data_IF_145061950132
#
_entry.id   IF_145061950132
#
_cell.length_a   1.000
_cell.length_b   1.000
_cell.length_c   1.000
_cell.angle_alpha   90.00
_cell.angle_beta   90.00
_cell.angle_gamma   90.00
#
_symmetry.space_group_name_H-M   'P 1'
#
loop_
_entity.id
_entity.type
_entity.pdbx_description
1 polymer ?
#
# COMPACT_ATOMS: atom_id res chain seq x y z
N UNK A 1 13.02 -12.42 -1.15
CA UNK A 1 11.83 -11.97 -0.68
C UNK A 1 10.91 -10.67 -1.33
N UNK A 2 11.81 -10.08 -2.53
CA UNK A 2 11.62 -8.99 -3.15
C UNK A 2 9.90 -9.62 -4.22
N UNK A 3 10.31 -10.49 -4.63
CA UNK A 3 8.86 -10.85 -5.71
C UNK A 3 7.92 -10.91 -5.11
N UNK A 4 7.79 -11.61 -3.54
CA UNK A 4 6.36 -11.71 -2.98
C UNK A 4 6.34 -10.10 -2.25
N UNK A 5 7.45 -9.32 -2.21
CA UNK A 5 7.13 -7.68 -1.75
C UNK A 5 6.34 -6.92 -2.98
N UNK A 6 6.89 -7.28 -4.02
CA UNK A 6 6.66 -6.67 -4.96
C UNK A 6 5.16 -6.91 -5.57
N UNK A 7 5.15 -8.37 -5.25
CA UNK A 7 3.72 -8.83 -6.23
C UNK A 7 2.42 -8.34 -4.85
N UNK A 8 3.11 -8.56 -3.28
CA UNK A 8 2.21 -7.99 -2.59
C UNK A 8 1.81 -6.20 -2.83
N UNK A 9 2.38 -5.21 -3.15
CA UNK A 9 2.63 -4.11 -3.19
C UNK A 9 1.19 -3.91 -5.06
N UNK A 10 1.82 -4.97 -5.85
CA UNK A 10 0.54 -5.01 -6.98
C UNK A 10 -0.59 -5.52 -6.80
N UNK A 11 -0.56 -5.97 -5.71
CA UNK A 11 -2.42 -6.47 -4.81
C UNK A 11 -2.47 -5.30 -4.25
N UNK A 12 -1.96 -4.32 -3.59
CA UNK A 12 -2.78 -3.04 -3.00
C UNK A 12 -2.96 -2.07 -4.51
N UNK A 13 -2.21 -1.50 -5.23
CA UNK A 13 -2.69 -0.89 -6.25
C UNK A 13 -4.11 -1.06 -7.16
N UNK A 14 -4.66 -2.88 -6.79
CA UNK A 14 -5.50 -3.27 -7.37
C UNK A 14 -6.34 -3.30 -6.01
N UNK A 15 -6.44 -2.99 -4.88
CA UNK A 15 -7.10 -2.74 -3.83
C UNK A 15 -7.34 -1.74 -3.76
N UNK A 16 -6.76 -0.08 -4.36
CA UNK A 16 -7.13 1.18 -4.40
C UNK A 16 -7.87 1.34 -5.52
N UNK A 17 -7.28 0.85 -6.43
CA UNK A 17 -8.48 0.69 -7.81
C UNK A 17 -9.77 0.11 -7.52
N UNK A 18 -9.95 -0.46 -6.49
CA UNK A 18 -11.14 -1.24 -6.12
C UNK A 18 -12.15 0.07 -5.69
N UNK A 19 -11.09 1.15 -5.17
CA UNK A 19 -12.15 1.72 -3.68
C UNK A 19 -13.09 2.90 -4.86
N UNK A 20 -13.40 2.71 -6.02
CA UNK A 20 -14.52 3.40 -6.58
C UNK A 20 -15.69 2.58 -6.31
N UNK A 21 -15.81 0.93 -6.79
CA UNK A 21 -16.67 0.31 -6.66
C UNK A 21 -16.57 -0.02 -5.02
N UNK A 22 -15.63 -0.31 -4.35
CA UNK A 22 -15.82 -0.77 -2.95
C UNK A 22 -16.16 -0.17 -1.51
N UNK A 23 -15.87 1.45 -2.09
CA UNK A 23 -16.40 2.59 -1.08
C UNK A 23 -16.77 3.75 -2.02
N UNK A 24 -17.69 2.96 -3.06
CA UNK A 24 -18.83 3.91 -3.59
C UNK A 24 -18.30 5.05 -3.85
N UNK A 25 -17.31 5.56 -3.96
CA UNK A 25 -16.60 6.83 -4.26
C UNK A 25 -16.42 7.40 -6.11
N UNK A 26 -16.98 8.23 -6.33
CA UNK A 26 -16.73 9.78 -5.62
C UNK A 26 -18.39 9.80 -4.53
N UNK A 27 -19.18 9.12 -4.80
CA UNK A 27 -20.30 9.46 -4.32
C UNK A 27 -20.26 9.60 -2.48
N UNK A 28 -19.94 8.53 -2.22
CA UNK A 28 -19.74 8.74 -0.65
C UNK A 28 -18.55 10.32 0.08
N UNK A 29 -17.51 10.80 -0.92
CA UNK A 29 -17.00 11.61 -0.49
C UNK A 29 -17.52 13.07 -1.07
N UNK A 30 -18.61 13.16 -1.73
CA UNK A 30 -19.05 14.22 -1.69
C UNK A 30 -19.30 15.61 -0.45
N UNK A 31 -19.98 14.70 0.48
CA UNK A 31 -19.90 15.48 1.40
C UNK A 31 -18.74 16.56 2.30
N UNK A 32 -18.09 15.87 1.90
CA UNK A 32 -16.65 16.69 2.07
C UNK A 32 -16.43 17.96 0.95
N UNK A 33 -17.13 17.83 0.24
CA UNK A 33 -16.99 19.28 -0.31
C UNK A 33 -16.12 18.83 -1.68
N UNK A 34 -16.37 19.72 -3.16
CA UNK A 34 -15.83 19.36 -4.26
C UNK A 34 -14.15 19.46 -4.31
N UNK A 35 -13.70 20.03 -3.69
CA UNK A 35 -12.09 20.12 -3.85
C UNK A 35 -11.57 19.03 -3.26
N UNK A 36 -12.16 18.73 -1.62
CA UNK A 36 -11.58 17.53 -0.83
C UNK A 36 -12.14 16.21 -1.49
N UNK A 37 -12.97 16.09 -1.94
CA UNK A 37 -13.09 14.58 -2.72
C UNK A 37 -12.37 14.24 -4.43
N UNK A 38 -11.93 15.99 -4.82
CA UNK A 38 -11.18 15.88 -6.17
C UNK A 38 -9.52 15.48 -5.44
N UNK A 39 -9.13 16.40 -4.36
CA UNK A 39 -7.99 15.89 -3.54
C UNK A 39 -7.69 14.33 -3.38
N UNK A 40 -8.67 13.53 -2.51
CA UNK A 40 -8.73 12.01 -1.62
C UNK A 40 -8.34 11.56 -3.17
N UNK A 41 -9.30 11.94 -4.40
CA UNK A 41 -9.43 10.87 -5.47
C UNK A 41 -7.82 10.65 -6.07
N UNK A 42 -7.31 12.12 -6.04
CA UNK A 42 -5.78 12.66 -6.77
C UNK A 42 -5.00 11.38 -6.14
N UNK A 43 -5.26 11.49 -5.10
CA UNK A 43 -4.10 10.63 -4.19
C UNK A 43 -4.53 9.20 -3.88
N UNK A 44 -5.84 8.99 -3.97
CA UNK A 44 -6.19 7.41 -4.42
C UNK A 44 -5.17 7.14 -6.35
N UNK A 45 -5.54 7.86 -7.13
CA UNK A 45 -5.00 7.19 -8.36
C UNK A 45 -3.59 7.55 -8.35
N UNK A 46 -2.57 8.51 -7.57
CA UNK A 46 -1.16 8.21 -7.75
C UNK A 46 -0.66 7.72 -6.77
N UNK A 47 -1.22 7.45 -5.64
CA UNK A 47 -0.95 6.28 -4.97
C UNK A 47 -0.92 4.59 -5.59
N UNK A 48 -2.02 4.58 -6.39
CA UNK A 48 -2.44 3.23 -7.15
C UNK A 48 -1.01 3.12 -8.19
N UNK A 49 -0.59 4.24 -9.16
CA UNK A 49 0.21 4.41 -9.61
C UNK A 49 1.95 4.40 -9.12
N UNK A 50 1.94 4.83 -7.46
CA UNK A 50 3.05 4.59 -7.14
C UNK A 50 3.02 2.69 -6.90
N UNK A 51 2.30 2.27 -5.94
CA UNK A 51 2.36 0.58 -6.00
C UNK A 51 2.48 -0.04 -7.28
N UNK A 52 1.94 0.24 -8.60
CA UNK A 52 2.37 -0.39 -9.84
C UNK A 52 3.67 -0.14 -9.90
N UNK A 53 4.18 1.11 -10.31
CA UNK A 53 5.76 1.03 -10.09
C UNK A 53 6.57 1.17 -8.87
N UNK A 54 6.33 0.80 -7.90
CA UNK A 54 7.23 0.43 -6.65
C UNK A 54 7.15 -1.27 -7.13
N UNK A 55 6.18 -1.79 -7.13
CA UNK A 55 6.02 -3.06 -7.21
C UNK A 55 6.60 -3.79 -8.57
N UNK A 56 6.60 -3.13 -9.08
CA UNK A 56 7.16 -3.57 -10.32
C UNK A 56 8.30 -3.68 -10.23
N UNK A 57 9.21 -2.60 -9.94
CA UNK A 57 10.79 -2.32 -9.63
C UNK A 57 11.17 -3.19 -8.84
N UNK A 58 10.50 -3.94 -7.55
CA UNK A 58 10.97 -5.07 -6.40
C UNK A 58 11.09 -6.48 -7.37
N UNK A 59 9.95 -6.53 -8.36
CA UNK A 59 9.70 -7.28 -9.04
C UNK A 59 11.08 -7.57 -10.18
N UNK A 60 11.54 -6.60 -10.97
CA UNK A 60 12.57 -6.51 -11.63
C UNK A 60 13.47 -6.81 -10.74
N UNK A 61 14.24 -6.01 -9.66
CA UNK A 61 15.31 -6.27 -8.77
C UNK A 61 15.24 -7.46 -8.27
N UNK A 62 14.06 -8.66 -8.18
CA UNK A 62 14.40 -9.42 -7.86
C UNK A 62 14.81 -11.10 -8.77
N UNK A 63 14.94 -10.47 -9.73
CA UNK A 63 16.03 -11.34 -11.04
C UNK A 63 17.62 -10.58 -11.07
N UNK A 64 17.93 -9.62 -10.34
CA UNK A 64 19.31 -8.88 -10.23
C UNK A 64 19.98 -9.43 -9.12
N UNK A 65 21.49 -10.08 -9.02
CA UNK A 65 22.25 -10.56 -8.10
C UNK A 65 22.84 -9.25 -7.26
N UNK A 66 22.75 -8.20 -7.58
CA UNK A 66 23.24 -6.76 -7.32
C UNK A 66 22.21 -5.88 -7.08
N UNK A 67 20.71 -6.54 -6.15
CA UNK A 67 19.75 -6.12 -5.73
C UNK A 67 20.15 -5.12 -4.88
N UNK A 68 20.03 -3.91 -4.51
CA UNK A 68 20.12 -2.67 -3.84
C UNK A 68 19.17 -3.26 -2.28
N UNK A 69 19.48 -3.54 -1.22
CA UNK A 69 18.93 -3.17 -0.16
C UNK A 69 17.49 -1.90 0.36
N UNK A 70 17.90 -0.84 -0.51
CA UNK A 70 17.20 0.33 -0.29
C UNK A 70 15.92 0.57 -0.83
N UNK A 71 16.01 -0.06 -1.79
CA UNK A 71 14.17 -0.16 -2.59
C UNK A 71 13.21 -0.96 -1.28
N UNK A 72 13.97 -1.90 -1.40
CA UNK A 72 12.82 -3.15 -0.06
C UNK A 72 12.73 -1.87 1.13
N UNK A 73 13.74 -1.67 1.89
CA UNK A 73 13.60 -1.27 3.29
C UNK A 73 12.68 0.41 3.13
N UNK A 74 12.70 0.97 2.22
CA UNK A 74 11.51 2.32 2.07
C UNK A 74 10.38 1.35 2.38
N UNK A 75 9.82 0.69 1.46
CA UNK A 75 8.81 -0.17 1.39
C UNK A 75 8.11 -0.63 3.34
N UNK A 76 9.36 -1.23 3.68
CA UNK A 76 9.47 -1.33 5.08
C UNK A 76 8.66 -0.49 6.18
N UNK A 77 9.39 0.67 5.86
CA UNK A 77 9.31 2.11 6.10
C UNK A 77 8.25 2.58 5.90
N UNK A 78 7.46 2.60 4.72
CA UNK A 78 6.36 2.82 4.59
C UNK A 78 5.16 1.91 4.99
N UNK A 79 5.21 1.07 4.72
CA UNK A 79 4.54 0.31 5.65
C UNK A 79 4.30 0.03 7.12
N UNK A 80 5.39 0.14 7.69
CA UNK A 80 5.43 0.43 9.29
C UNK A 80 4.98 1.87 9.40
N UNK A 81 5.25 2.85 8.59
CA UNK A 81 4.26 4.26 8.46
C UNK A 81 2.45 3.49 8.64
N UNK A 82 1.97 3.10 7.68
CA UNK A 82 1.11 2.80 7.07
C UNK A 82 0.50 2.21 8.53
N UNK A 83 0.85 0.89 9.31
CA UNK A 83 0.59 0.69 10.08
C UNK A 83 0.32 1.41 11.36
N UNK A 84 1.49 1.95 11.81
CA UNK A 84 1.24 2.92 12.52
C UNK A 84 -0.01 4.09 12.93
N UNK A 85 -0.28 4.28 11.32
CA UNK A 85 -0.94 5.84 11.10
C UNK A 85 -2.64 4.74 10.94
N UNK A 86 -2.81 3.52 11.17
CA UNK A 86 -4.02 2.45 11.30
C UNK A 86 -4.21 1.98 12.78
N UNK A 87 -3.70 2.12 13.60
CA UNK A 87 -3.54 1.87 15.22
C UNK A 87 -4.27 3.04 15.81
N UNK A 88 -3.20 4.01 15.37
CA UNK A 88 -3.68 5.25 15.80
C UNK A 88 -5.07 6.45 15.10
N UNK A 89 -5.28 6.04 14.13
CA UNK A 89 -6.54 7.05 13.39
C UNK A 89 -7.65 6.11 13.02
N UNK A 90 -7.56 4.94 13.08
CA UNK A 90 -8.89 3.93 12.25
C UNK A 90 -9.11 2.92 13.97
N UNK A 91 -11.11 2.57 13.89
CA UNK A 91 -11.03 2.16 14.74
C UNK A 91 -10.86 0.13 14.05
N UNK A 92 -10.65 -0.47 15.11
CA UNK A 92 -9.83 -1.74 14.72
C UNK A 92 -11.01 -2.99 15.35
N UNK A 93 -12.56 -2.36 16.20
CA UNK A 93 -13.09 -3.96 16.28
C UNK A 93 -13.70 -3.96 14.65
N UNK A 94 -13.68 -3.94 13.63
CA UNK A 94 -14.39 -4.14 12.25
C UNK A 94 -13.45 -4.88 12.15
N UNK A 95 -13.97 -6.02 11.89
CA UNK A 95 -13.16 -7.39 11.22
C UNK A 95 -11.65 -6.48 9.67
N UNK A 96 -12.73 -5.87 9.12
CA UNK A 96 -11.84 -5.29 7.82
C UNK A 96 -10.87 -4.69 7.91
N UNK A 97 -10.98 -3.73 9.37
CA UNK A 97 -10.22 -2.84 9.67
C UNK A 97 -8.46 -3.97 10.12
N UNK A 98 -9.41 -5.01 10.96
CA UNK A 98 -8.20 -6.19 11.62
C UNK A 98 -6.85 -6.64 10.68
N UNK A 99 -8.01 -6.84 9.51
CA UNK A 99 -7.70 -7.66 8.26
C UNK A 99 -6.57 -6.92 7.40
N UNK A 100 -7.29 -5.56 7.16
CA UNK A 100 -6.24 -4.58 6.43
C UNK A 100 -4.60 -4.33 7.62
N UNK A 101 -5.12 -4.24 8.88
CA UNK A 101 -4.08 -4.21 10.07
C UNK A 101 -3.19 -5.49 9.55
N UNK A 102 -3.81 -6.59 9.45
CA UNK A 102 -2.35 -7.79 9.61
C UNK A 102 -2.06 -7.66 8.40
N UNK A 103 -2.51 -7.44 7.01
CA UNK A 103 -1.52 -6.99 5.89
C UNK A 103 -0.50 -5.95 5.62
N UNK A 104 -0.86 -5.19 6.54
CA UNK A 104 0.11 -3.94 6.65
C UNK A 104 1.71 -4.74 7.43
N UNK A 105 0.95 -5.13 8.35
CA UNK A 105 2.27 -5.91 9.23
C UNK A 105 3.19 -6.63 8.46
N UNK A 106 2.35 -7.53 7.71
CA UNK A 106 3.01 -8.85 6.95
C UNK A 106 4.11 -8.23 5.08
N UNK A 107 3.29 -7.03 5.26
CA UNK A 107 3.68 -6.12 3.84
C UNK A 107 5.01 -5.41 4.42
N UNK A 108 4.91 -5.26 6.02
CA UNK A 108 6.16 -4.43 6.15
C UNK A 108 7.60 -5.28 6.87
N UNK A 109 6.83 -6.35 7.47
CA UNK A 109 7.87 -7.99 7.27
C UNK A 109 8.22 -8.45 6.23
N UNK A 110 7.62 -8.56 5.04
CA UNK A 110 8.33 -8.96 3.60
C UNK A 110 9.06 -7.89 3.41
N UNK A 111 8.98 -6.83 3.36
CA UNK A 111 10.02 -5.99 2.96
C UNK A 111 11.19 -5.42 3.64
N UNK A 112 11.28 -6.09 4.83
CA UNK A 112 12.21 -5.93 5.58
C UNK A 112 13.14 -7.16 5.95
N UNK A 113 12.60 -7.84 5.78
CA UNK A 113 13.07 -9.38 5.22
C UNK A 113 13.58 -9.41 4.07
N UNK A 114 13.12 -8.88 2.66
CA UNK A 114 13.59 -9.01 1.35
C UNK A 114 14.97 -7.42 1.42
N UNK A 115 14.74 -6.56 2.25
CA UNK A 115 15.77 -5.90 2.61
C UNK A 115 17.41 -6.39 3.01
N UNK A 116 17.19 -7.49 3.80
CA UNK A 116 18.17 -8.16 4.11
C UNK A 116 18.61 -9.53 4.11
N UNK A 117 17.93 -9.68 2.67
CA UNK A 117 18.35 -10.92 1.70
C UNK A 117 19.01 -10.48 0.71
#
# INVERSE_FOLDING_TARGET
>A
MLLAAGLLDLGFALFHAAFWRLFGWPERLAPSGGLNSAITQTLNVMLSFVFVVYGAALIWQAGDPEASWLLPVAGGLFWLLRLALQLLWFDLRPLASGLITAAFALAAALHLLAGLS
#
